data_IF_332694657265
#
_entry.id   IF_332694657265
#
_cell.length_a   1.000
_cell.length_b   1.000
_cell.length_c   1.000
_cell.angle_alpha   90.00
_cell.angle_beta   90.00
_cell.angle_gamma   90.00
#
_symmetry.space_group_name_H-M   'P 1'
#
loop_
_entity.id
_entity.type
_entity.pdbx_description
1 polymer ?
#
# COMPACT_ATOMS: atom_id res chain seq x y z
N UNK A 1 11.78 -1.71 -10.16
CA UNK A 1 10.73 -1.93 -8.91
C UNK A 1 10.78 -1.47 -7.59
N UNK A 2 11.90 -1.19 -6.87
CA UNK A 2 12.59 0.32 -6.45
C UNK A 2 12.00 1.71 -6.47
N UNK A 3 11.91 1.78 -8.02
CA UNK A 3 11.94 3.09 -8.87
C UNK A 3 10.05 3.50 -8.93
N UNK A 4 9.45 2.66 -8.96
CA UNK A 4 8.02 2.58 -8.88
C UNK A 4 7.33 2.73 -7.18
N UNK A 5 7.99 1.79 -6.16
CA UNK A 5 7.85 2.41 -5.11
C UNK A 5 8.28 4.12 -4.59
N UNK A 6 9.52 4.21 -4.47
CA UNK A 6 10.09 5.41 -4.27
C UNK A 6 8.90 6.65 -5.28
N UNK A 7 8.57 6.62 -6.74
CA UNK A 7 7.23 7.54 -7.12
C UNK A 7 6.10 7.58 -6.66
N UNK A 8 6.02 6.58 -5.62
CA UNK A 8 4.60 6.62 -4.82
C UNK A 8 4.51 7.20 -3.58
N UNK A 9 6.00 7.26 -2.76
CA UNK A 9 6.25 7.50 -1.92
C UNK A 9 6.67 9.68 -2.16
N UNK A 10 6.93 9.37 -2.86
CA UNK A 10 6.97 10.82 -3.45
C UNK A 10 5.30 11.55 -3.94
N UNK A 11 4.92 10.51 -3.70
CA UNK A 11 3.26 10.94 -4.31
C UNK A 11 2.31 11.24 -2.53
N UNK A 12 2.42 10.56 -2.20
CA UNK A 12 2.26 10.11 -0.68
C UNK A 12 2.76 11.93 0.20
N UNK A 13 3.36 12.13 -0.26
CA UNK A 13 4.19 13.40 0.16
C UNK A 13 3.35 14.94 -0.02
N UNK A 14 2.30 14.57 -1.30
CA UNK A 14 2.14 15.79 -1.95
C UNK A 14 1.09 16.34 -0.98
N UNK A 15 1.15 17.17 0.37
CA UNK A 15 0.02 18.36 0.71
C UNK A 15 1.00 19.57 0.77
N UNK A 16 0.30 19.83 -0.34
CA UNK A 16 0.74 21.80 -0.55
C UNK A 16 1.40 22.55 -0.36
N UNK A 17 3.11 22.15 -0.05
CA UNK A 17 3.96 22.74 -0.58
C UNK A 17 5.58 21.97 -0.63
N UNK A 18 6.09 21.31 -1.41
CA UNK A 18 7.50 20.64 -1.76
C UNK A 18 8.14 21.25 -0.56
N UNK A 19 7.83 22.16 0.00
CA UNK A 19 9.39 22.13 0.64
C UNK A 19 8.83 22.18 2.35
N UNK A 20 9.27 20.83 2.60
CA UNK A 20 9.39 20.75 4.21
C UNK A 20 10.79 21.78 4.51
N UNK A 21 10.20 22.61 5.16
CA UNK A 21 10.54 23.46 5.77
C UNK A 21 11.92 23.04 6.20
N UNK A 22 13.40 23.53 5.76
CA UNK A 22 14.66 22.66 5.84
C UNK A 22 14.86 22.54 7.62
N UNK A 23 14.00 23.47 8.64
CA UNK A 23 14.92 23.74 10.01
C UNK A 23 13.56 23.11 10.89
N UNK A 24 13.05 22.05 10.72
CA UNK A 24 12.38 21.44 11.52
C UNK A 24 12.60 19.85 11.39
N UNK A 25 13.66 19.29 12.06
CA UNK A 25 13.72 17.90 12.70
C UNK A 25 12.69 16.95 12.99
N UNK A 26 11.83 17.62 13.85
CA UNK A 26 10.68 16.60 14.49
C UNK A 26 9.73 16.37 13.46
N UNK A 27 9.42 17.68 12.22
CA UNK A 27 7.98 17.23 11.44
C UNK A 27 9.17 16.66 10.77
N UNK A 28 10.22 16.40 10.14
CA UNK A 28 10.74 15.65 8.83
C UNK A 28 10.64 14.05 9.75
N UNK A 29 11.16 13.60 11.16
CA UNK A 29 11.06 12.55 11.45
C UNK A 29 9.22 12.27 11.65
N UNK A 30 8.31 12.96 11.96
CA UNK A 30 6.99 12.06 11.67
C UNK A 30 6.43 11.89 10.31
N UNK A 31 7.08 12.50 10.09
CA UNK A 31 6.80 12.27 8.46
C UNK A 31 7.31 11.33 7.78
N UNK A 32 8.30 10.88 7.89
CA UNK A 32 8.79 9.54 7.86
C UNK A 32 8.20 8.79 8.70
N UNK A 33 8.19 8.74 9.70
CA UNK A 33 7.33 7.80 10.21
C UNK A 33 5.52 7.16 10.05
N UNK A 34 5.27 8.54 9.31
CA UNK A 34 3.95 8.07 8.79
C UNK A 34 4.07 7.68 7.46
N UNK A 35 5.03 7.63 6.56
CA UNK A 35 5.35 7.32 5.46
C UNK A 35 5.81 5.79 5.92
N UNK A 36 6.60 5.54 6.61
CA UNK A 36 6.47 4.23 6.57
C UNK A 36 4.98 3.30 7.61
N UNK A 37 4.28 4.06 8.26
CA UNK A 37 3.39 3.71 8.68
C UNK A 37 2.44 3.00 7.77
N UNK A 38 2.14 4.03 6.49
CA UNK A 38 1.35 3.83 5.50
C UNK A 38 1.95 3.18 4.25
N UNK A 39 3.42 2.81 4.42
CA UNK A 39 3.71 1.38 3.38
C UNK A 39 3.68 -0.05 4.28
N UNK A 40 4.07 -0.18 5.57
CA UNK A 40 3.45 -1.10 6.28
C UNK A 40 1.93 -1.43 5.94
N UNK A 41 1.08 -0.18 5.99
CA UNK A 41 -0.75 -0.43 5.75
C UNK A 41 -0.75 -0.94 4.44
N UNK A 42 0.01 -0.79 3.59
CA UNK A 42 -0.61 -0.90 2.11
C UNK A 42 0.27 -2.17 2.10
N UNK A 43 1.42 -2.58 2.50
CA UNK A 43 1.92 -4.17 2.23
C UNK A 43 1.08 -5.33 3.03
N UNK A 44 0.28 -4.52 4.28
CA UNK A 44 -0.34 -5.35 4.96
C UNK A 44 -1.89 -5.57 3.98
N UNK A 45 -2.55 -4.99 3.61
CA UNK A 45 -3.85 -4.68 2.75
C UNK A 45 -3.40 -5.95 1.49
N UNK A 46 -2.12 -5.50 0.99
CA UNK A 46 -1.89 -6.53 -0.05
C UNK A 46 -1.59 -7.65 -0.38
N UNK A 47 -1.73 -7.90 1.16
CA UNK A 47 -1.15 -9.18 1.71
C UNK A 47 -2.48 -10.13 2.36
N UNK A 48 -3.60 -9.83 2.72
CA UNK A 48 -4.62 -9.57 2.58
C UNK A 48 -5.70 -9.87 1.46
N UNK A 49 -5.47 -9.14 0.61
CA UNK A 49 -6.40 -9.60 -1.41
C UNK A 49 -5.42 -10.47 -1.69
N UNK A 50 -4.08 -10.87 -1.71
CA UNK A 50 -3.30 -11.96 -2.34
C UNK A 50 -4.07 -13.35 -1.29
N UNK A 51 -3.91 -13.59 -0.46
CA UNK A 51 -4.49 -14.30 0.45
C UNK A 51 -5.74 -14.73 0.46
N UNK A 52 -6.71 -13.68 -0.18
CA UNK A 52 -7.82 -13.90 -0.36
C UNK A 52 -8.19 -14.29 -1.82
N UNK A 53 -7.25 -13.83 -2.54
CA UNK A 53 -7.63 -14.38 -3.86
C UNK A 53 -6.76 -15.63 -4.04
N UNK A 54 -5.72 -16.22 -3.45
CA UNK A 54 -5.55 -17.78 -3.26
C UNK A 54 -6.44 -18.92 -2.30
N UNK A 55 -7.23 -18.16 -1.77
CA UNK A 55 -8.23 -19.16 -1.19
C UNK A 55 -9.09 -19.51 -1.70
N UNK A 56 -9.26 -19.12 -3.15
CA UNK A 56 -10.27 -19.45 -4.16
C UNK A 56 -9.40 -20.40 -4.66
N UNK A 57 -10.18 -21.82 -4.51
CA UNK A 57 -9.44 -23.24 -5.18
C UNK A 57 -8.98 -23.08 -6.68
N UNK A 58 -9.64 -22.40 -7.40
CA UNK A 58 -9.02 -22.29 -8.74
C UNK A 58 -8.27 -21.85 -8.95
N UNK A 59 -7.83 -20.32 -8.05
CA UNK A 59 -6.36 -19.79 -8.46
C UNK A 59 -5.23 -20.32 -7.85
N UNK A 60 -5.56 -21.29 -7.19
CA UNK A 60 -4.31 -21.80 -5.91
C UNK A 60 -3.90 -23.13 -6.99
N UNK A 61 -5.25 -23.55 -7.86
CA UNK A 61 -4.62 -24.76 -8.90
C UNK A 61 -4.15 -24.50 -9.68
N UNK A 62 -4.17 -23.63 -10.45
CA UNK A 62 -3.33 -22.50 -11.60
C UNK A 62 -1.76 -22.46 -11.13
N UNK A 63 -1.56 -22.40 -9.72
CA UNK A 63 -0.45 -21.16 -9.74
C UNK A 63 0.80 -21.92 -9.73
N UNK A 64 2.08 -22.39 -10.41
CA UNK A 64 3.19 -23.12 -10.29
C UNK A 64 4.26 -22.59 -9.30
N UNK A 65 5.61 -23.38 -8.43
CA UNK A 65 5.98 -22.78 -7.98
C UNK A 65 7.04 -21.83 -7.74
N UNK A 66 7.23 -21.54 -9.81
CA UNK A 66 7.63 -20.11 -10.45
C UNK A 66 6.75 -19.18 -9.56
N UNK A 67 5.71 -18.90 -9.96
CA UNK A 67 4.40 -18.37 -9.38
C UNK A 67 4.47 -17.73 -8.05
N UNK A 68 4.42 -19.10 -7.17
CA UNK A 68 4.57 -18.59 -5.85
C UNK A 68 5.70 -17.93 -5.47
N UNK A 69 6.55 -17.77 -5.57
CA UNK A 69 7.93 -17.22 -5.70
C UNK A 69 7.95 -15.94 -5.99
N UNK A 70 7.29 -15.80 -6.91
CA UNK A 70 7.49 -14.25 -7.90
C UNK A 70 5.91 -13.54 -7.05
N UNK A 71 5.23 -14.25 -6.27
CA UNK A 71 4.32 -13.31 -5.04
C UNK A 71 5.08 -12.25 -3.98
N UNK A 72 4.66 -11.15 -4.73
CA UNK A 72 5.13 -9.80 -3.99
C UNK A 72 4.07 -8.81 -3.34
N UNK A 73 3.76 -8.69 -2.46
CA UNK A 73 2.96 -7.49 -2.11
C UNK A 73 3.03 -6.05 -1.98
N UNK A 74 4.02 -5.72 -2.85
CA UNK A 74 4.72 -4.64 -3.32
C UNK A 74 3.94 -4.43 -4.39
N UNK A 75 2.70 -4.32 -4.88
CA UNK A 75 1.76 -4.12 -5.66
C UNK A 75 1.10 -2.90 -5.59
N UNK A 76 1.14 -1.90 -6.61
CA UNK A 76 0.55 -0.77 -6.12
C UNK A 76 -0.30 -0.03 -7.36
N UNK A 77 -0.39 -0.70 -8.51
CA UNK A 77 -1.24 -0.17 -9.63
C UNK A 77 -2.71 -0.31 -9.57
N UNK A 78 -3.21 -1.17 -8.52
CA UNK A 78 -4.39 -0.99 -8.02
C UNK A 78 -4.67 0.21 -7.00
N UNK A 79 -4.04 0.84 -6.57
CA UNK A 79 -4.14 2.33 -6.26
C UNK A 79 -4.14 3.30 -6.48
N UNK A 80 -5.14 4.40 -6.46
CA UNK A 80 -5.18 5.21 -6.80
C UNK A 80 -5.58 6.34 -6.03
N UNK A 81 -4.42 7.15 -6.37
CA UNK A 81 -3.86 8.15 -5.19
C UNK A 81 -4.66 9.76 -5.93
N UNK A 82 -5.53 9.74 -6.98
CA UNK A 82 -6.34 10.87 -7.20
C UNK A 82 -7.64 10.13 -6.40
N UNK A 83 -8.09 11.25 -5.80
CA UNK A 83 -9.76 10.59 -4.84
C UNK A 83 -9.82 11.69 -3.90
N UNK A 84 -10.97 11.42 -3.56
CA UNK A 84 -11.87 12.10 -2.22
C UNK A 84 -12.20 10.83 -1.31
N UNK A 85 -11.15 10.93 -0.78
CA UNK A 85 -11.50 9.85 0.71
C UNK A 85 -12.37 10.17 1.39
N UNK A 86 -13.53 9.97 1.53
CA UNK A 86 -14.32 10.00 2.59
C UNK A 86 -14.11 9.17 3.64
N UNK A 87 -13.35 9.58 4.91
CA UNK A 87 -12.93 8.44 6.07
C UNK A 87 -14.63 8.16 6.82
N UNK A 88 -14.94 6.80 6.56
CA UNK A 88 -15.99 6.51 7.51
C UNK A 88 -15.76 4.81 8.21
N UNK A 89 -15.39 5.94 9.34
CA UNK A 89 -14.81 5.01 10.33
C UNK A 89 -15.24 3.71 10.54
N UNK A 90 -16.80 3.67 10.14
CA UNK A 90 -17.66 2.30 10.60
C UNK A 90 -17.71 1.53 9.52
N UNK A 91 -17.26 2.17 8.15
CA UNK A 91 -16.86 1.07 7.08
C UNK A 91 -15.62 -0.05 7.46
N UNK A 92 -15.92 -1.15 6.90
CA UNK A 92 -14.86 -1.95 6.87
C UNK A 92 -14.46 -2.41 5.39
N UNK A 93 -13.36 -2.60 5.07
CA UNK A 93 -12.97 -3.42 3.81
C UNK A 93 -13.36 -4.83 3.85
N UNK A 94 -13.85 -5.02 2.99
CA UNK A 94 -14.51 -6.40 2.40
C UNK A 94 -13.56 -7.10 1.94
N UNK A 95 -12.27 -7.45 2.86
CA UNK A 95 -11.33 -8.82 2.28
C UNK A 95 -11.57 -10.08 2.57
N UNK A 96 -12.15 -10.30 3.91
CA UNK A 96 -12.86 -11.93 3.95
C UNK A 96 -13.70 -12.20 3.10
N UNK A 97 -13.57 -13.83 3.00
CA UNK A 97 -14.60 -14.30 2.66
C UNK A 97 -15.93 -14.40 3.56
N UNK A 98 -17.34 -14.57 3.32
CA UNK A 98 -17.91 -14.81 4.29
C UNK A 98 -17.62 -16.91 4.53
#
# INVERSE_FOLDING_TARGET
>A
MVENWNSANSFIFYGKNSEIATNRLDEQELSVLCLHLLQISLVYINTLMIQRVLAEADWIKRMKQEDLRALSPLIWAHVNPYGIFRLNMNERLQIDAA
#
